data_IF_951656415512
#
_entry.id   IF_951656415512
#
_cell.length_a   1.000
_cell.length_b   1.000
_cell.length_c   1.000
_cell.angle_alpha   90.00
_cell.angle_beta   90.00
_cell.angle_gamma   90.00
#
_symmetry.space_group_name_H-M   'P 1'
#
loop_
_entity.id
_entity.type
_entity.pdbx_description
1 polymer ?
#
# COMPACT_ATOMS: atom_id res chain seq x y z
N UNK A 1 -9.84 18.08 0.11
CA UNK A 1 -10.04 16.87 -0.99
C UNK A 1 -9.01 16.81 -1.67
N UNK A 2 -9.00 15.52 -2.32
CA UNK A 2 -8.34 15.53 -4.18
C UNK A 2 -9.30 15.63 -4.93
N UNK A 3 -9.78 16.65 -5.91
CA UNK A 3 -10.23 17.28 -6.57
C UNK A 3 -10.79 16.20 -7.64
N UNK A 4 -11.83 15.71 -8.24
CA UNK A 4 -12.69 14.69 -8.85
C UNK A 4 -12.18 15.51 -10.04
N UNK A 5 -13.27 16.54 -10.41
CA UNK A 5 -12.94 17.26 -11.67
C UNK A 5 -12.64 18.56 -11.88
N UNK A 6 -12.33 19.48 -13.23
CA UNK A 6 -11.17 20.54 -12.86
C UNK A 6 -11.64 21.45 -11.82
N UNK A 7 -13.24 21.64 -11.86
CA UNK A 7 -13.68 22.72 -11.26
C UNK A 7 -13.71 21.95 -9.98
N UNK A 8 -13.94 22.78 -8.54
CA UNK A 8 -14.41 22.05 -7.28
C UNK A 8 -15.65 22.08 -7.00
N UNK A 9 -15.92 21.08 -7.62
CA UNK A 9 -17.62 20.41 -7.53
C UNK A 9 -17.91 19.24 -6.63
N UNK A 10 -16.95 18.56 -5.85
CA UNK A 10 -16.73 17.20 -5.10
C UNK A 10 -17.53 17.58 -3.46
N UNK A 11 -18.14 16.83 -3.31
CA UNK A 11 -18.91 17.03 -2.10
C UNK A 11 -19.08 16.26 -0.70
N UNK A 12 -18.66 17.01 0.38
CA UNK A 12 -18.26 15.95 1.61
C UNK A 12 -19.38 14.94 1.77
N UNK A 13 -20.77 15.64 1.32
CA UNK A 13 -21.53 14.14 2.02
C UNK A 13 -21.49 12.77 1.14
N UNK A 14 -20.72 13.25 -0.15
CA UNK A 14 -20.64 12.21 -1.16
C UNK A 14 -20.19 10.67 -1.21
N UNK A 15 -20.86 9.82 -0.44
CA UNK A 15 -20.32 8.18 -0.20
C UNK A 15 -20.51 7.52 -1.73
N UNK A 16 -20.17 8.02 -2.55
CA UNK A 16 -20.30 6.73 -3.87
C UNK A 16 -19.40 6.11 -3.60
N UNK A 17 -19.59 4.77 -4.08
CA UNK A 17 -19.13 3.44 -4.01
C UNK A 17 -18.03 3.75 -5.30
N UNK A 18 -17.37 4.47 -6.16
CA UNK A 18 -16.27 4.97 -6.90
C UNK A 18 -15.85 5.85 -6.59
N UNK A 19 -14.28 5.65 -6.57
CA UNK A 19 -12.92 6.80 -5.65
C UNK A 19 -11.90 7.56 -7.18
N UNK A 20 -12.36 7.43 -8.55
CA UNK A 20 -11.90 6.59 -9.72
C UNK A 20 -10.35 7.77 -9.90
N UNK A 21 -10.83 9.20 -9.62
CA UNK A 21 -9.69 10.21 -9.27
C UNK A 21 -8.30 9.42 -8.44
N UNK A 22 -8.91 8.89 -7.46
CA UNK A 22 -7.31 7.97 -6.59
C UNK A 22 -7.06 6.49 -7.66
N UNK A 23 -7.26 6.31 -8.88
CA UNK A 23 -5.75 6.09 -9.05
C UNK A 23 -4.78 5.90 -9.61
N UNK A 24 -4.41 7.60 -9.52
CA UNK A 24 -2.78 8.57 -9.12
C UNK A 24 -2.31 7.69 -7.70
N UNK A 25 -3.05 6.97 -7.01
CA UNK A 25 -2.73 6.52 -5.58
C UNK A 25 -2.55 5.12 -5.66
N UNK A 26 -3.85 4.38 -6.22
CA UNK A 26 -3.70 2.97 -6.60
C UNK A 26 -4.59 2.18 -7.92
N UNK A 27 -4.01 1.92 -8.57
CA UNK A 27 -2.94 1.30 -8.84
C UNK A 27 -1.71 1.95 -9.36
N UNK A 28 -1.46 3.20 -9.81
CA UNK A 28 -0.91 3.99 -10.05
C UNK A 28 0.13 4.16 -8.77
N UNK A 29 1.43 5.04 -9.56
CA UNK A 29 2.57 5.78 -8.38
C UNK A 29 2.19 7.14 -8.52
N UNK A 30 1.35 7.75 -8.69
CA UNK A 30 1.65 9.11 -8.79
C UNK A 30 1.62 9.92 -7.49
N UNK A 31 0.74 9.30 -6.31
CA UNK A 31 0.66 10.10 -5.23
C UNK A 31 1.52 9.08 -4.37
N UNK A 32 2.66 9.95 -3.30
CA UNK A 32 3.44 9.53 -2.81
C UNK A 32 3.86 10.59 -1.61
N UNK A 33 4.05 10.11 -0.80
CA UNK A 33 3.95 10.91 1.06
C UNK A 33 4.86 11.44 1.06
N UNK A 34 6.13 10.79 0.04
CA UNK A 34 7.78 11.33 0.32
C UNK A 34 8.20 12.85 -0.65
N UNK A 35 7.31 12.63 -1.95
CA UNK A 35 7.56 13.10 -3.05
C UNK A 35 6.67 14.10 -3.06
N UNK A 36 5.21 14.36 -3.06
CA UNK A 36 4.18 15.01 -2.95
C UNK A 36 2.78 15.04 -1.50
N UNK A 37 3.59 15.17 -0.64
CA UNK A 37 2.85 14.93 0.79
C UNK A 37 1.05 15.45 0.86
N UNK A 38 1.22 17.24 0.13
CA UNK A 38 -0.47 17.84 0.00
C UNK A 38 -1.50 17.04 -0.77
N UNK A 39 -0.42 16.29 -1.86
CA UNK A 39 -1.71 15.18 -2.39
C UNK A 39 -1.59 13.75 -1.78
N UNK A 40 -0.99 13.38 -1.27
CA UNK A 40 -1.05 12.30 -0.44
C UNK A 40 -2.29 12.17 0.77
N UNK A 41 -1.94 13.99 1.71
CA UNK A 41 -3.03 14.03 2.59
C UNK A 41 -4.86 14.43 1.55
N UNK A 42 -4.65 15.05 0.60
CA UNK A 42 -5.79 15.35 0.02
C UNK A 42 -6.32 13.97 -0.40
N UNK A 43 -5.86 12.82 -0.86
CA UNK A 43 -6.17 11.84 -0.99
C UNK A 43 -6.82 10.97 -0.05
N UNK A 44 -6.21 10.92 1.26
CA UNK A 44 -6.50 10.69 2.36
C UNK A 44 -7.85 11.73 2.66
N UNK A 45 -8.27 12.84 2.54
CA UNK A 45 -9.15 12.73 3.19
C UNK A 45 -10.30 12.56 2.15
N UNK A 46 -10.14 12.83 1.02
CA UNK A 46 -11.21 12.44 -0.05
C UNK A 46 -11.71 10.94 0.26
N UNK A 47 -11.26 9.91 0.56
CA UNK A 47 -11.18 8.28 1.48
C UNK A 47 -11.79 8.29 2.72
N UNK A 48 -11.60 9.56 3.96
CA UNK A 48 -12.41 9.78 4.97
C UNK A 48 -13.67 10.10 4.60
N UNK A 49 -13.84 11.25 3.61
CA UNK A 49 -15.08 11.68 3.22
C UNK A 49 -15.87 10.48 2.38
N UNK A 50 -15.29 9.69 1.63
CA UNK A 50 -16.00 8.57 0.83
C UNK A 50 -16.49 7.59 1.55
N UNK A 51 -15.76 7.47 2.82
CA UNK A 51 -16.45 6.46 3.64
C UNK A 51 -15.81 5.19 3.61
N UNK A 52 -15.95 3.86 4.74
CA UNK A 52 -15.38 2.27 4.24
C UNK A 52 -16.30 2.06 3.67
N UNK A 53 -17.54 1.73 4.03
CA UNK A 53 -18.23 0.32 3.85
C UNK A 53 -19.01 0.98 2.43
N UNK A 54 -19.17 -0.12 1.30
CA UNK A 54 -19.67 0.31 0.13
C UNK A 54 -20.34 -1.03 -0.36
N UNK A 55 -19.80 -1.22 -1.78
CA UNK A 55 -19.68 -2.95 -2.69
C UNK A 55 -18.52 -3.60 -1.82
N UNK A 56 -18.65 -5.31 -2.14
CA UNK A 56 -17.72 -5.77 -2.48
C UNK A 56 -16.10 -5.19 -2.78
N UNK A 57 -16.11 -5.38 -4.71
CA UNK A 57 -15.06 -4.38 -5.20
C UNK A 57 -14.53 -3.29 -4.85
N UNK A 58 -15.54 -1.83 -4.05
CA UNK A 58 -15.30 -0.92 -3.71
C UNK A 58 -14.45 -0.87 -2.45
N UNK A 59 -14.71 -2.01 -1.13
CA UNK A 59 -14.25 -2.05 -0.29
C UNK A 59 -12.64 -2.83 -0.74
N UNK A 60 -12.42 -3.47 -1.24
CA UNK A 60 -11.66 -3.97 -1.97
C UNK A 60 -10.25 -3.31 -2.27
N UNK A 61 -11.02 -2.12 -3.04
CA UNK A 61 -9.45 -1.32 -3.67
C UNK A 61 -10.02 -0.20 -2.62
N UNK A 62 -10.44 0.02 -1.48
CA UNK A 62 -10.01 0.32 -0.75
C UNK A 62 -9.26 0.60 0.65
N UNK A 63 -9.10 -1.36 0.87
CA UNK A 63 -7.85 -1.80 1.25
C UNK A 63 -6.56 -1.60 0.89
N UNK A 64 -6.31 -1.29 -0.76
CA UNK A 64 -5.54 -1.19 -1.40
C UNK A 64 -5.25 0.23 -1.08
N UNK A 65 -5.91 1.28 -1.39
CA UNK A 65 -5.80 2.72 -1.09
C UNK A 65 -5.36 3.21 0.45
N UNK A 66 -5.69 2.60 1.57
CA UNK A 66 -5.58 3.19 2.64
C UNK A 66 -4.13 2.42 3.26
N UNK A 67 -3.63 0.95 2.53
CA UNK A 67 -2.15 0.15 2.61
C UNK A 67 -1.23 1.48 2.21
N UNK A 68 -1.78 2.05 0.55
CA UNK A 68 -0.94 3.63 0.10
C UNK A 68 -0.96 4.21 1.04
N UNK A 69 -1.65 4.27 1.86
CA UNK A 69 -1.67 5.60 2.56
C UNK A 69 -0.90 5.22 4.04
N UNK A 70 -0.71 3.92 3.78
CA UNK A 70 0.85 3.52 5.56
C UNK A 70 -0.60 3.65 6.66
N UNK A 71 -1.59 3.36 6.57
CA UNK A 71 -2.22 3.01 7.30
C UNK A 71 -3.43 1.70 7.32
N UNK A 72 -2.56 1.10 8.55
CA UNK A 72 -2.86 -0.49 8.46
C UNK A 72 -4.01 -1.15 9.21
N UNK A 73 -4.41 -0.09 10.09
CA UNK A 73 -5.28 -0.20 10.73
C UNK A 73 -6.67 0.12 9.87
N UNK A 74 -6.68 1.28 8.90
CA UNK A 74 -7.29 1.58 8.35
C UNK A 74 -8.09 0.42 7.53
N UNK A 75 -6.68 -0.29 6.89
CA UNK A 75 -6.91 -0.94 5.88
C UNK A 75 -6.91 -2.13 6.48
N UNK A 76 -7.35 -2.88 7.86
CA UNK A 76 -7.33 -4.32 8.46
C UNK A 76 -8.59 -4.29 8.75
N UNK A 77 -9.65 -2.82 9.03
CA UNK A 77 -10.86 -2.71 9.28
C UNK A 77 -11.89 -2.96 8.20
N UNK A 78 -11.34 -2.49 7.08
CA UNK A 78 -11.98 -2.84 5.72
C UNK A 78 -11.85 -4.24 5.46
N UNK A 79 -10.66 -4.97 5.63
CA UNK A 79 -10.74 -6.27 5.39
C UNK A 79 -11.87 -6.82 6.61
N UNK A 80 -11.89 -6.35 7.83
CA UNK A 80 -13.41 -6.90 8.44
C UNK A 80 -14.63 -6.90 8.36
N UNK A 81 -14.64 -5.54 7.54
CA UNK A 81 -16.02 -4.96 6.92
C UNK A 81 -15.81 -5.99 5.89
N UNK A 82 -15.34 -6.51 5.05
CA UNK A 82 -15.56 -7.63 3.96
C UNK A 82 -16.15 -9.06 4.45
N UNK A 83 -14.87 -9.33 5.45
CA UNK A 83 -15.56 -10.31 5.63
C UNK A 83 -16.74 -10.25 6.82
N UNK A 84 -17.65 -9.52 6.31
CA UNK A 84 -18.85 -9.48 6.71
C UNK A 84 -20.04 -10.93 6.44
N UNK A 85 -20.60 -11.56 6.84
CA UNK A 85 -21.98 -12.12 6.23
C UNK A 85 -22.69 -11.71 5.10
N UNK A 86 -22.70 -11.60 3.97
CA UNK A 86 -23.41 -10.58 3.12
C UNK A 86 -25.33 -11.00 3.07
N UNK A 87 -25.92 -9.75 2.48
CA UNK A 87 -27.03 -9.34 2.94
C UNK A 87 -27.71 -10.59 1.88
N UNK A 88 -29.09 -10.42 2.73
CA UNK A 88 -30.02 -11.44 1.91
C UNK A 88 -30.84 -11.10 0.57
N UNK A 89 -30.57 -9.12 0.95
CA UNK A 89 -31.34 -8.71 -0.86
C UNK A 89 -30.20 -8.64 -1.77
N UNK A 90 -30.69 -8.65 -3.07
CA UNK A 90 -29.72 -8.94 -4.04
C UNK A 90 -29.25 -7.55 -4.76
N UNK A 91 -29.56 -6.62 -4.20
CA UNK A 91 -29.25 -5.13 -4.79
C UNK A 91 -28.98 -4.14 -4.11
N UNK A 92 -28.17 -3.41 -4.38
CA UNK A 92 -27.79 -2.24 -3.56
C UNK A 92 -26.28 -1.96 -3.39
N UNK A 93 -25.90 -1.74 -2.10
CA UNK A 93 -24.11 -1.43 -1.84
C UNK A 93 -23.68 -2.06 -0.51
N UNK A 94 -24.36 -3.06 -0.13
CA UNK A 94 -23.49 -3.79 1.12
C UNK A 94 -23.14 -5.19 0.98
N UNK A 95 -21.94 -4.67 0.72
CA UNK A 95 -20.69 -5.94 0.51
C UNK A 95 -20.80 -6.66 1.57
N UNK A 96 -20.09 -7.81 1.13
CA UNK A 96 -19.97 -8.58 2.57
C UNK A 96 -19.41 -10.00 2.08
N UNK A 97 -19.30 -10.78 2.41
CA UNK A 97 -18.90 -12.39 2.23
C UNK A 97 -19.95 -13.25 2.49
N UNK A 98 -20.01 -13.77 1.18
CA UNK A 98 -21.26 -15.20 1.21
C UNK A 98 -20.32 -16.50 1.77
N UNK A 99 -20.96 -17.63 2.44
CA UNK A 99 -20.46 -19.30 3.26
C UNK A 99 -19.36 -19.57 2.39
N UNK A 100 -19.38 -19.30 1.14
CA UNK A 100 -18.39 -19.83 -0.20
C UNK A 100 -17.17 -19.05 0.01
N UNK A 101 -17.25 -18.18 0.88
CA UNK A 101 -16.50 -17.22 0.86
C UNK A 101 -16.00 -16.15 -0.50
N UNK A 102 -16.99 -15.98 -1.04
CA UNK A 102 -17.04 -15.10 -2.62
C UNK A 102 -17.56 -13.84 -2.18
N UNK A 103 -17.01 -12.91 -2.53
CA UNK A 103 -17.43 -11.81 -2.37
C UNK A 103 -18.75 -11.17 -2.59
N UNK A 104 -19.20 -10.13 -1.95
CA UNK A 104 -20.43 -10.06 -2.39
C UNK A 104 -20.40 -8.40 -3.08
N UNK A 105 -21.29 -8.13 -4.05
CA UNK A 105 -21.47 -6.78 -4.56
C UNK A 105 -22.60 -6.37 -3.68
N UNK A 106 -23.85 -7.08 -3.63
CA UNK A 106 -24.27 -8.21 -3.88
C UNK A 106 -25.20 -8.10 -5.29
N UNK A 107 -25.06 -9.15 -6.21
CA UNK A 107 -24.99 -10.52 -6.01
C UNK A 107 -23.51 -10.78 -6.06
N UNK A 108 -22.81 -12.17 -6.56
CA UNK A 108 -21.89 -12.44 -6.27
C UNK A 108 -21.01 -11.64 -7.39
N UNK A 109 -19.61 -11.02 -6.66
CA UNK A 109 -18.38 -10.46 -7.96
C UNK A 109 -17.04 -10.90 -7.34
N UNK A 110 -16.40 -11.50 -8.12
CA UNK A 110 -15.26 -12.00 -8.01
C UNK A 110 -13.80 -10.66 -7.58
N UNK A 111 -14.62 -9.42 -8.00
CA UNK A 111 -13.74 -8.33 -7.89
C UNK A 111 -12.75 -8.28 -6.37
N UNK A 112 -13.54 -8.45 -5.67
CA UNK A 112 -13.36 -8.25 -4.08
C UNK A 112 -12.46 -9.25 -3.60
N UNK A 113 -12.31 -10.74 -3.55
CA UNK A 113 -11.83 -11.55 -3.79
C UNK A 113 -10.69 -11.42 -3.88
N UNK A 114 -10.05 -10.71 -4.95
CA UNK A 114 -9.04 -10.26 -5.90
C UNK A 114 -8.32 -9.11 -5.35
N UNK A 115 -9.39 -8.01 -5.35
CA UNK A 115 -9.11 -6.26 -4.34
C UNK A 115 -8.68 -6.70 -3.15
N UNK A 116 -8.43 -7.35 -2.17
CA UNK A 116 -8.52 -7.97 -1.06
C UNK A 116 -7.44 -8.49 -0.61
N UNK A 117 -7.16 -9.67 -1.61
CA UNK A 117 -6.07 -10.11 -1.70
C UNK A 117 -4.58 -9.32 -1.82
N UNK A 118 -4.87 -8.46 -3.10
CA UNK A 118 -4.36 -7.73 -3.21
C UNK A 118 -3.92 -6.53 -2.47
N UNK A 119 -5.11 -5.84 -1.51
CA UNK A 119 -4.53 -4.96 -0.52
C UNK A 119 -4.20 -5.89 1.12
N UNK A 120 -4.07 -6.82 0.57
CA UNK A 120 -2.84 -7.37 1.75
C UNK A 120 -1.80 -7.56 1.16
N UNK A 121 -1.55 -7.92 -0.13
CA UNK A 121 -0.11 -7.81 -0.02
C UNK A 121 0.38 -6.36 -0.25
N UNK A 122 -0.40 -5.49 -0.47
CA UNK A 122 -0.23 -3.80 -0.63
C UNK A 122 0.39 -2.79 1.16
N UNK A 123 -0.46 -3.91 1.71
CA UNK A 123 0.29 -3.73 3.62
C UNK A 123 1.67 -4.17 3.83
N UNK A 124 1.47 -5.52 3.26
CA UNK A 124 2.98 -6.28 3.58
C UNK A 124 4.12 -5.91 2.96
N UNK A 125 4.09 -5.63 1.67
CA UNK A 125 5.43 -4.85 0.36
C UNK A 125 4.53 -4.16 -0.31
N UNK A 126 4.91 -2.65 -0.39
CA UNK A 126 5.40 -2.11 -1.56
C UNK A 126 6.43 -1.60 -2.34
N UNK A 127 6.63 -1.49 -3.55
CA UNK A 127 7.72 -1.79 -4.57
C UNK A 127 7.61 -0.50 -5.90
N UNK A 128 6.30 0.60 -5.63
CA UNK A 128 6.19 1.60 -6.33
C UNK A 128 6.65 2.62 -6.35
N UNK A 129 7.03 3.45 -5.45
CA UNK A 129 7.80 4.43 -4.72
C UNK A 129 8.98 4.49 -4.53
N UNK A 130 9.81 3.85 -5.84
CA UNK A 130 11.44 4.04 -5.69
C UNK A 130 12.27 3.25 -5.01
N UNK A 131 11.47 2.44 -4.02
CA UNK A 131 11.84 1.37 -3.17
C UNK A 131 10.90 0.26 -2.92
N UNK A 132 11.56 -0.50 -2.49
CA UNK A 132 10.73 -2.12 -2.21
C UNK A 132 10.45 -1.70 -0.39
N UNK A 133 9.21 -1.25 0.14
CA UNK A 133 8.75 -0.61 1.24
C UNK A 133 8.28 -1.70 2.16
N UNK A 134 9.24 -2.51 3.13
CA UNK A 134 8.47 -3.79 3.81
C UNK A 134 7.91 -3.06 5.12
N UNK A 135 6.53 -4.35 5.29
CA UNK A 135 5.85 -3.53 6.38
C UNK A 135 5.26 -2.63 6.58
N UNK A 136 4.77 -1.47 5.29
CA UNK A 136 4.60 -0.11 4.81
C UNK A 136 3.40 0.38 5.71
N UNK A 137 2.14 -0.95 5.45
CA UNK A 137 0.65 -0.74 6.40
C UNK A 137 0.67 -1.78 7.41
N UNK A 138 1.08 -2.48 8.43
CA UNK A 138 1.23 -3.36 9.09
C UNK A 138 -0.11 -2.76 10.43
N UNK A 139 -1.16 -3.77 10.23
CA UNK A 139 -1.90 -3.21 11.32
C UNK A 139 -1.58 -3.89 12.98
N UNK A 140 -2.07 -2.68 13.68
CA UNK A 140 -1.60 -3.41 15.11
C UNK A 140 -2.23 -4.69 15.35
N UNK A 141 -3.21 -5.11 15.11
CA UNK A 141 -3.57 -6.50 15.50
C UNK A 141 -2.45 -7.57 15.12
N UNK A 142 -2.07 -7.22 13.92
CA UNK A 142 -0.62 -8.66 13.41
C UNK A 142 0.36 -8.63 13.92
N UNK A 143 0.40 -8.62 15.23
CA UNK A 143 1.68 -8.35 16.35
C UNK A 143 2.39 -9.32 15.77
N UNK A 144 2.32 -10.57 15.74
CA UNK A 144 3.09 -11.35 14.95
C UNK A 144 2.85 -12.51 13.70
N UNK A 145 4.04 -12.45 12.92
CA UNK A 145 3.64 -13.29 11.75
C UNK A 145 4.66 -13.65 10.62
N UNK A 146 4.49 -13.89 9.58
CA UNK A 146 5.46 -14.10 8.21
C UNK A 146 4.90 -14.10 7.20
N UNK A 147 5.32 -13.82 6.23
CA UNK A 147 4.34 -13.71 4.50
C UNK A 147 5.66 -14.34 3.62
N UNK A 148 5.44 -15.17 2.72
CA UNK A 148 6.79 -15.51 1.71
C UNK A 148 6.03 -15.10 0.60
N UNK A 149 7.20 -15.24 -0.42
CA UNK A 149 6.68 -15.31 -1.83
C UNK A 149 6.28 -13.71 -2.41
N UNK A 150 6.09 -13.14 -1.78
CA UNK A 150 5.91 -11.63 -2.28
C UNK A 150 6.89 -11.09 -3.35
N UNK A 151 6.11 -10.28 -4.36
CA UNK A 151 7.11 -10.44 -5.45
C UNK A 151 7.00 -8.84 -5.55
N UNK A 152 8.21 -8.07 -5.49
CA UNK A 152 8.18 -6.38 -5.93
C UNK A 152 8.86 -6.25 -7.09
N UNK A 153 8.92 -5.12 -7.91
CA UNK A 153 8.81 -4.36 -9.11
C UNK A 153 11.13 -5.21 -8.87
N UNK A 154 11.30 -5.27 -10.26
CA UNK A 154 12.40 -5.63 -11.12
C UNK A 154 12.91 -7.38 -10.55
N UNK A 155 12.25 -8.25 -10.07
CA UNK A 155 12.15 -9.38 -10.05
C UNK A 155 12.95 -9.63 -7.91
N UNK A 156 12.53 -9.16 -7.03
CA UNK A 156 13.18 -8.98 -5.96
C UNK A 156 11.76 -10.07 -5.66
N UNK A 157 11.87 -11.28 -5.07
CA UNK A 157 11.04 -12.22 -4.39
C UNK A 157 11.23 -11.99 -2.66
N UNK A 158 10.38 -11.55 -2.07
CA UNK A 158 10.56 -11.22 -0.67
C UNK A 158 9.76 -12.20 0.27
N UNK A 159 10.45 -12.59 1.29
CA UNK A 159 10.07 -13.10 2.37
C UNK A 159 10.02 -12.61 3.95
N UNK A 160 9.02 -12.26 4.90
CA UNK A 160 8.89 -10.80 6.01
C UNK A 160 8.46 -12.17 7.12
N UNK A 161 9.46 -11.97 8.46
CA UNK A 161 8.94 -12.25 9.27
C UNK A 161 8.92 -10.83 10.64
N UNK A 162 7.88 -10.90 11.18
CA UNK A 162 8.30 -9.64 12.21
C UNK A 162 7.37 -9.85 13.78
N UNK A 163 7.78 -9.20 14.31
CA UNK A 163 7.08 -9.07 15.71
C UNK A 163 7.09 -7.44 16.07
N UNK A 164 5.45 -6.66 17.03
CA UNK A 164 4.87 -6.12 16.78
C UNK A 164 5.75 -4.68 15.75
N UNK A 165 5.01 -5.30 14.89
CA UNK A 165 5.43 -4.28 13.64
C UNK A 165 6.63 -4.11 12.93
N UNK A 166 7.85 -5.05 13.67
CA UNK A 166 9.19 -4.74 13.47
C UNK A 166 9.56 -5.92 13.03
N UNK A 167 10.45 -6.04 11.93
CA UNK A 167 11.19 -6.72 11.39
C UNK A 167 12.18 -7.81 12.22
N UNK A 168 11.71 -9.02 11.97
CA UNK A 168 13.08 -9.86 12.87
C UNK A 168 13.91 -11.19 12.11
N UNK A 169 13.31 -11.12 10.46
CA UNK A 169 13.68 -11.70 9.62
C UNK A 169 13.01 -11.66 8.10
N UNK A 170 14.11 -11.31 7.16
CA UNK A 170 13.76 -10.44 5.81
C UNK A 170 15.22 -11.55 5.43
N UNK A 171 14.37 -11.57 3.81
CA UNK A 171 14.92 -12.53 2.56
C UNK A 171 14.49 -11.87 1.71
N UNK A 172 15.63 -11.68 0.60
CA UNK A 172 15.27 -11.37 -0.72
C UNK A 172 16.07 -11.70 -1.49
N UNK A 173 15.23 -13.15 -2.23
CA UNK A 173 15.67 -13.79 -3.89
C UNK A 173 15.72 -12.63 -4.59
N UNK A 174 16.93 -11.84 -5.66
CA UNK A 174 17.16 -11.23 -7.24
C UNK A 174 16.93 -12.58 -7.83
N UNK A 175 16.29 -12.03 -8.68
CA UNK A 175 15.81 -12.90 -10.17
C UNK A 175 16.92 -12.68 -11.18
N UNK A 176 17.02 -10.95 -11.00
CA UNK A 176 17.53 -10.17 -12.01
C UNK A 176 18.63 -9.44 -11.53
N UNK A 177 18.89 -9.13 -10.46
CA UNK A 177 20.82 -8.23 -9.83
C UNK A 177 19.93 -7.36 -9.85
N UNK A 178 21.40 -6.10 -9.70
CA UNK A 178 21.00 -4.70 -10.07
C UNK A 178 20.86 -4.23 -8.64
N UNK A 179 20.56 -3.36 -8.42
CA UNK A 179 19.99 -2.52 -6.72
C UNK A 179 19.03 -2.81 -6.48
N UNK A 180 19.18 -3.19 -5.26
CA UNK A 180 17.65 -3.71 -4.38
C UNK A 180 17.69 -2.26 -3.16
N UNK A 181 17.01 -1.49 -3.23
CA UNK A 181 16.90 -0.45 -2.12
C UNK A 181 15.93 -0.83 -1.58
N UNK A 182 15.75 -1.22 -0.40
CA UNK A 182 15.11 -1.60 0.61
C UNK A 182 14.58 -0.57 1.49
N UNK A 183 13.46 -0.01 2.07
CA UNK A 183 12.88 0.25 3.30
C UNK A 183 12.83 0.04 4.02
N UNK A 184 13.09 0.09 5.47
CA UNK A 184 12.87 -0.74 6.57
C UNK A 184 12.87 0.27 8.07
N UNK A 185 11.47 0.35 8.61
CA UNK A 185 11.43 1.12 9.79
C UNK A 185 11.97 0.55 10.85
N UNK A 186 12.06 -0.91 11.11
CA UNK A 186 13.35 -1.39 11.95
C UNK A 186 14.80 -1.55 11.11
N UNK A 187 15.46 -1.16 12.20
CA UNK A 187 17.10 -1.19 12.25
C UNK A 187 16.94 -2.70 11.79
N UNK A 188 17.96 -3.74 10.96
CA UNK A 188 18.38 -4.37 10.76
C UNK A 188 20.13 -4.96 10.20
N UNK A 189 19.99 -6.00 10.17
CA UNK A 189 21.78 -6.33 9.94
C UNK A 189 21.77 -7.38 9.52
N UNK A 190 22.53 -7.31 8.15
CA UNK A 190 22.76 -8.35 6.90
C UNK A 190 23.15 -9.51 7.73
N UNK A 191 23.32 -10.86 7.05
CA UNK A 191 23.76 -12.11 7.41
C UNK A 191 24.91 -12.20 6.37
N UNK A 192 26.14 -12.89 6.61
CA UNK A 192 27.07 -13.00 6.07
C UNK A 192 27.56 -11.66 5.67
N UNK A 193 28.25 -11.72 4.27
CA UNK A 193 29.25 -10.62 3.72
C UNK A 193 28.36 -9.48 3.06
N UNK A 194 27.24 -9.93 2.85
CA UNK A 194 26.23 -8.35 2.38
C UNK A 194 26.39 -7.05 3.11
N UNK A 195 26.89 -5.88 1.84
CA UNK A 195 26.92 -5.03 3.08
C UNK A 195 25.90 -3.78 2.67
N UNK A 196 24.87 -3.37 3.74
CA UNK A 196 24.20 -2.46 3.32
C UNK A 196 24.61 -0.65 3.48
N UNK A 197 24.57 -0.20 2.36
CA UNK A 197 24.65 0.93 2.44
C UNK A 197 23.38 2.04 2.70
N UNK A 198 23.83 3.16 3.38
CA UNK A 198 22.74 4.05 3.10
C UNK A 198 22.46 5.06 2.27
N UNK A 199 20.74 4.46 1.41
CA UNK A 199 20.69 4.60 0.42
C UNK A 199 20.91 6.53 0.24
N UNK A 200 21.62 7.46 -1.61
CA UNK A 200 21.50 7.88 -1.93
C UNK A 200 21.17 8.53 -3.02
N UNK A 201 20.18 9.95 -3.09
CA UNK A 201 20.04 9.72 -4.55
C UNK A 201 18.67 9.04 -5.08
N UNK A 202 18.69 9.47 -6.34
CA UNK A 202 17.66 8.17 -7.20
C UNK A 202 18.55 7.09 -7.44
N UNK A 203 16.72 5.92 -7.17
CA UNK A 203 17.59 4.55 -7.49
C UNK A 203 17.40 4.57 -8.82
N UNK A 204 18.83 4.21 -9.42
CA UNK A 204 19.72 3.40 -10.22
C UNK A 204 19.05 2.28 -11.56
N UNK A 205 17.92 1.51 -10.24
CA UNK A 205 17.28 0.53 -10.71
C UNK A 205 15.74 0.80 -11.29
N UNK A 206 15.86 0.89 -13.10
CA UNK A 206 15.11 1.75 -13.61
C UNK A 206 13.59 0.69 -13.34
N UNK A 207 13.42 -0.29 -12.99
CA UNK A 207 11.92 -1.01 -12.54
C UNK A 207 11.46 0.06 -10.71
N UNK A 208 12.33 1.29 -10.70
CA UNK A 208 11.97 2.06 -9.54
C UNK A 208 11.96 3.45 -9.94
N UNK A 209 11.85 3.81 -11.56
CA UNK A 209 11.28 5.20 -11.50
C UNK A 209 10.33 5.58 -11.14
N UNK A 210 10.45 7.29 -10.45
CA UNK A 210 9.28 7.22 -9.85
C UNK A 210 7.81 8.44 -10.52
N UNK A 211 7.55 8.32 -10.34
CA UNK A 211 5.95 8.99 -11.45
C UNK A 211 6.52 10.33 -11.51
N UNK A 212 6.41 11.04 -13.02
CA UNK A 212 6.64 12.70 -12.99
C UNK A 212 5.19 13.17 -12.33
N UNK A 213 4.98 13.64 -11.46
CA UNK A 213 3.85 14.66 -11.83
C UNK A 213 3.76 15.94 -11.04
N UNK A 214 3.24 16.96 -12.03
CA UNK A 214 3.24 18.02 -12.17
C UNK A 214 2.78 19.13 -10.30
N UNK A 215 3.71 20.19 -10.79
CA UNK A 215 3.22 20.90 -8.95
C UNK A 215 1.48 20.99 -8.71
N UNK A 216 1.19 20.20 -7.72
CA UNK A 216 -0.73 20.27 -7.41
C UNK A 216 -0.47 21.41 -7.00
N UNK A 217 -2.16 22.26 -7.94
CA UNK A 217 -2.50 23.71 -7.99
C UNK A 217 -3.15 23.09 -6.09
N UNK A 218 -3.23 23.92 -5.05
CA UNK A 218 -4.11 24.22 -3.70
C UNK A 218 -5.09 25.38 -4.02
N UNK A 219 -6.24 25.54 -3.95
CA UNK A 219 -7.59 26.43 -3.85
C UNK A 219 -7.00 27.25 -2.33
N UNK A 220 -7.61 28.19 -2.42
CA UNK A 220 -6.84 29.19 -1.30
C UNK A 220 -7.95 28.99 -0.25
N UNK A 221 -9.06 28.11 -0.69
CA UNK A 221 -9.79 28.13 0.77
C UNK A 221 -9.56 26.39 1.47
N UNK A 222 -8.33 25.80 0.20
CA UNK A 222 -8.15 24.47 1.11
C UNK A 222 -7.39 24.70 2.51
N UNK A 223 -7.26 24.02 3.29
CA UNK A 223 -6.83 23.95 4.79
C UNK A 223 -6.07 22.18 4.94
N UNK A 224 -4.60 22.02 5.02
CA UNK A 224 -4.04 21.42 4.98
C UNK A 224 -3.27 20.78 6.28
N UNK A 225 -3.39 19.83 6.90
CA UNK A 225 -2.98 20.04 8.06
C UNK A 225 -1.25 19.24 8.09
N UNK A 226 -0.59 19.09 7.15
CA UNK A 226 0.48 18.30 6.83
C UNK A 226 0.28 16.89 6.96
N UNK A 227 1.55 16.13 6.80
CA UNK A 227 1.61 14.56 6.77
C UNK A 227 3.29 14.67 7.50
N UNK A 228 3.16 13.79 8.38
CA UNK A 228 3.56 13.03 9.24
C UNK A 228 4.33 11.71 8.87
N UNK A 229 5.01 11.30 8.54
CA UNK A 229 5.09 9.98 7.30
C UNK A 229 6.83 9.47 8.28
N UNK A 230 6.84 8.55 8.90
CA UNK A 230 7.75 7.87 9.24
C UNK A 230 8.45 7.67 8.02
N UNK A 231 9.94 8.38 7.33
CA UNK A 231 10.39 7.84 6.70
C UNK A 231 11.38 6.35 6.42
N UNK A 232 11.70 5.72 7.66
CA UNK A 232 12.17 4.70 7.76
C UNK A 232 13.57 4.85 7.52
N UNK A 233 14.24 3.42 7.41
CA UNK A 233 15.97 3.50 7.05
C UNK A 233 15.55 3.22 5.56
N UNK A 234 16.44 3.79 4.72
CA UNK A 234 16.95 3.40 2.97
C UNK A 234 18.30 2.92 3.00
N UNK A 235 18.78 0.96 2.27
CA UNK A 235 19.49 1.06 1.92
C UNK A 235 19.85 0.29 0.37
N UNK A 236 20.69 0.57 0.26
CA UNK A 236 21.35 -0.24 -1.02
C UNK A 236 22.00 -0.80 -0.73
N UNK A 237 21.99 -1.96 -1.56
CA UNK A 237 22.83 -3.33 -1.53
C UNK A 237 22.83 -3.69 -3.14
N UNK A 238 24.27 -4.02 -3.40
CA UNK A 238 24.33 -5.12 -5.28
C UNK A 238 23.63 -6.19 -5.17
N UNK A 239 22.62 -6.84 -6.04
CA UNK A 239 22.36 -8.02 -6.11
C UNK A 239 22.73 -8.47 -7.35
N UNK A 240 23.13 -9.86 -7.38
CA UNK A 240 23.21 -10.98 -8.45
C UNK A 240 22.12 -11.44 -8.51
N UNK A 241 21.90 -12.37 -10.20
CA UNK A 241 20.34 -13.04 -10.34
C UNK A 241 20.76 -14.50 -9.78
N UNK A 242 19.57 -14.71 -9.35
CA UNK A 242 19.23 -16.40 -8.63
C UNK A 242 20.39 -16.21 -7.23
N UNK A 243 20.87 -15.18 -6.68
CA UNK A 243 21.22 -15.09 -5.28
C UNK A 243 20.05 -14.66 -4.42
N UNK A 244 20.46 -15.00 -3.35
CA UNK A 244 19.42 -14.51 -2.18
C UNK A 244 20.42 -13.85 -0.79
N UNK A 245 19.92 -13.10 -0.44
CA UNK A 245 20.15 -12.23 0.74
C UNK A 245 19.45 -12.13 1.60
N UNK A 246 20.37 -12.46 3.07
CA UNK A 246 19.18 -12.41 4.49
C UNK A 246 19.54 -11.46 5.37
N UNK A 247 18.16 -10.96 5.56
CA UNK A 247 18.70 -10.14 6.99
C UNK A 247 17.84 -10.38 8.24
N UNK A 248 18.52 -9.86 9.70
CA UNK A 248 17.94 -10.03 10.83
C UNK A 248 17.82 -8.85 11.16
N UNK A 249 16.81 -8.66 12.41
CA UNK A 249 17.23 -7.49 13.60
C UNK A 249 18.20 -7.33 14.09
N UNK A 250 18.30 -5.97 14.01
CA UNK A 250 19.61 -5.36 14.96
C UNK A 250 19.41 -5.28 16.33
#
# INVERSE_FOLDING_TARGET
QLQEWLQDWDKENDRHRHVSHLYGLFPSAQISPYNNPELFEAARNTLITRGDKSTGWSMGWKVNLWARLLDGNRAYKLIQDQLNPAPIETSGQNGGTYPNLFDAHPPFQIDGNFGCTSGIAEMLLQSHDGDIHILPAIPDQWKQGNVKGLVARGGFVVDISWTNGKVTSLKVKSTLGGNCRLRVHSAIAAKGKTVLKAAKGINQNSFYALAEVQKPRVAQTASLKGVNVDKGNLYDFKTEAGKVYEFVKK
#
